data_IF_465571193178
#
_entry.id   IF_465571193178
#
_cell.length_a   1.000
_cell.length_b   1.000
_cell.length_c   1.000
_cell.angle_alpha   90.00
_cell.angle_beta   90.00
_cell.angle_gamma   90.00
#
_symmetry.space_group_name_H-M   'P 1'
#
loop_
_entity.id
_entity.type
_entity.pdbx_description
1 polymer ?
#
# COMPACT_ATOMS: atom_id res chain seq x y z
N UNK A 1 7.04 17.03 -0.99
CA UNK A 1 7.43 15.38 -0.10
C UNK A 1 7.58 15.78 1.51
N UNK A 2 6.41 14.50 2.04
CA UNK A 2 5.88 14.70 3.49
C UNK A 2 6.17 13.42 3.98
N UNK A 3 5.86 12.77 5.11
CA UNK A 3 6.21 11.35 5.87
C UNK A 3 4.86 10.84 5.23
N UNK A 4 3.70 11.70 5.08
CA UNK A 4 2.18 11.09 4.59
C UNK A 4 2.77 10.93 2.98
N UNK A 5 3.43 10.98 2.28
CA UNK A 5 3.97 10.43 0.44
C UNK A 5 4.87 9.28 0.65
N UNK A 6 5.78 9.64 2.02
CA UNK A 6 6.66 8.36 2.02
C UNK A 6 6.01 6.96 2.50
N UNK A 7 4.78 7.27 3.21
CA UNK A 7 3.74 6.17 3.57
C UNK A 7 3.03 5.44 2.61
N UNK A 8 2.77 6.28 1.81
CA UNK A 8 1.93 5.80 0.45
C UNK A 8 2.92 5.24 -0.47
N UNK A 9 4.02 5.85 -0.82
CA UNK A 9 5.36 4.71 -1.43
C UNK A 9 5.82 3.40 -0.74
N UNK A 10 5.37 3.36 0.94
CA UNK A 10 5.30 2.45 1.40
C UNK A 10 4.42 1.36 1.47
N UNK A 11 3.12 1.39 0.92
CA UNK A 11 2.42 0.73 0.73
C UNK A 11 2.91 0.14 -1.09
N UNK A 12 3.07 0.88 -1.51
CA UNK A 12 3.26 0.53 -3.31
C UNK A 12 4.17 -0.81 -2.92
N UNK A 13 5.69 -0.60 -1.93
CA UNK A 13 6.37 -1.26 -1.80
C UNK A 13 6.47 -2.81 -1.07
N UNK A 14 5.13 -2.34 0.10
CA UNK A 14 4.70 -3.86 0.41
C UNK A 14 4.09 -4.50 -0.58
N UNK A 15 2.86 -3.74 -1.39
CA UNK A 15 2.37 -4.22 -2.22
C UNK A 15 3.21 -5.47 -3.37
N UNK A 16 4.31 -4.80 -3.80
CA UNK A 16 5.40 -5.75 -4.80
C UNK A 16 6.24 -6.64 -4.01
N UNK A 17 6.03 -6.10 -2.78
CA UNK A 17 7.12 -7.63 -1.93
C UNK A 17 5.79 -8.80 -1.99
N UNK A 18 4.80 -8.34 -1.75
CA UNK A 18 3.90 -9.41 -1.35
C UNK A 18 3.49 -9.86 -2.79
N UNK A 19 3.56 -9.26 -4.24
CA UNK A 19 3.22 -9.75 -4.99
C UNK A 19 4.37 -10.42 -5.97
N UNK A 20 5.16 -10.65 -4.97
CA UNK A 20 6.40 -11.45 -5.55
C UNK A 20 7.45 -10.40 -6.92
N UNK A 21 7.28 -9.01 -6.47
CA UNK A 21 8.21 -7.80 -7.62
C UNK A 21 7.13 -7.57 -8.82
N UNK A 22 5.99 -8.19 -8.66
CA UNK A 22 5.24 -7.34 -9.85
C UNK A 22 5.21 -6.09 -10.03
N UNK A 23 4.62 -5.47 -11.25
CA UNK A 23 4.67 -4.30 -11.53
C UNK A 23 3.22 -3.72 -10.60
N UNK A 24 3.45 -2.59 -9.95
CA UNK A 24 2.34 -2.02 -9.64
C UNK A 24 1.34 -1.36 -10.62
N UNK A 25 0.34 -1.35 -11.41
CA UNK A 25 -0.45 -0.87 -12.33
C UNK A 25 0.20 -0.94 -13.81
N UNK A 26 0.28 -2.17 -14.02
CA UNK A 26 0.99 -2.66 -15.22
C UNK A 26 0.27 -1.97 -16.45
N UNK A 27 0.81 -1.56 -17.34
CA UNK A 27 0.48 -0.82 -18.97
C UNK A 27 0.36 0.18 -18.46
N UNK A 28 0.09 0.92 -17.37
CA UNK A 28 -0.70 2.76 -17.74
C UNK A 28 0.61 3.32 -17.43
N UNK A 29 0.13 4.78 -18.48
CA UNK A 29 0.57 6.13 -17.92
C UNK A 29 0.47 6.57 -16.23
N UNK A 30 1.45 7.75 -16.06
CA UNK A 30 1.02 8.16 -14.80
C UNK A 30 -0.35 8.78 -15.16
N UNK A 31 -0.58 9.77 -15.57
CA UNK A 31 -1.77 10.30 -15.49
C UNK A 31 -3.05 9.44 -15.54
N UNK A 32 -3.01 7.92 -16.41
CA UNK A 32 -4.01 7.24 -15.91
C UNK A 32 -3.84 6.72 -14.52
N UNK A 33 -2.81 6.12 -14.05
CA UNK A 33 -2.40 5.81 -12.68
C UNK A 33 -3.49 7.24 -11.61
N UNK A 34 -3.41 8.41 -12.14
CA UNK A 34 -3.44 9.48 -10.91
C UNK A 34 -4.84 9.44 -11.04
N UNK A 35 -5.61 9.38 -12.75
CA UNK A 35 -6.96 9.26 -12.27
C UNK A 35 -7.99 7.72 -12.12
N UNK A 36 -7.25 6.93 -11.90
CA UNK A 36 -7.45 5.62 -11.36
C UNK A 36 -7.45 5.80 -9.95
N UNK A 37 -6.31 6.36 -9.07
CA UNK A 37 -6.24 6.54 -7.84
C UNK A 37 -7.44 7.46 -7.03
N UNK A 38 -7.63 8.62 -8.24
CA UNK A 38 -8.12 9.85 -7.27
C UNK A 38 -9.71 9.54 -7.33
N UNK A 39 -10.02 8.22 -8.62
CA UNK A 39 -11.14 7.54 -8.46
C UNK A 39 -12.18 6.37 -7.63
N UNK A 40 -10.74 6.51 -6.71
CA UNK A 40 -10.76 5.43 -5.59
C UNK A 40 -10.23 4.37 -5.76
N UNK A 41 -9.78 3.47 -7.04
CA UNK A 41 -9.04 2.54 -7.36
C UNK A 41 -7.86 2.08 -6.85
N UNK A 42 -7.45 1.11 -6.37
CA UNK A 42 -6.36 0.57 -5.37
C UNK A 42 -6.14 -0.52 -5.78
N UNK A 43 -4.49 -1.19 -5.75
CA UNK A 43 -4.43 -2.64 -6.48
C UNK A 43 -5.09 -3.61 -5.47
N UNK A 44 -5.50 -4.63 -6.48
CA UNK A 44 -5.77 -5.88 -5.81
C UNK A 44 -4.79 -6.45 -4.95
N UNK A 45 -5.39 -7.31 -3.55
CA UNK A 45 -4.74 -8.35 -2.55
C UNK A 45 -4.11 -9.04 -3.85
N UNK A 46 -2.74 -8.67 -2.93
CA UNK A 46 -1.59 -10.20 -3.70
C UNK A 46 -2.03 -11.77 -3.84
N UNK A 47 -1.80 -12.26 -4.81
CA UNK A 47 -2.51 -13.83 -4.59
C UNK A 47 -1.31 -14.39 -3.56
N UNK A 48 -2.07 -14.96 -2.24
CA UNK A 48 -1.14 -15.53 -1.16
C UNK A 48 -0.76 -14.41 -0.23
N UNK A 49 -1.54 -13.44 -0.28
CA UNK A 49 -0.85 -12.24 0.91
C UNK A 49 -1.78 -12.40 1.70
N UNK A 50 -1.43 -12.50 3.33
CA UNK A 50 -2.64 -12.32 3.99
C UNK A 50 -3.47 -11.29 4.30
N UNK A 51 -4.61 -11.63 5.04
CA UNK A 51 -5.86 -10.20 4.40
C UNK A 51 -4.47 -9.12 5.89
N UNK A 52 -4.32 -9.49 6.84
CA UNK A 52 -4.01 -8.49 7.60
C UNK A 52 -2.83 -7.66 7.56
N UNK A 53 -1.80 -8.18 6.33
CA UNK A 53 -0.92 -7.77 5.71
C UNK A 53 -1.82 -6.32 4.71
N UNK A 54 -2.48 -7.06 3.85
CA UNK A 54 -3.20 -6.52 2.90
C UNK A 54 -3.68 -4.77 3.51
N UNK A 55 -4.91 -5.36 4.76
CA UNK A 55 -5.35 -4.23 5.35
C UNK A 55 -3.79 -3.18 5.86
N UNK A 56 -2.50 -3.55 5.77
CA UNK A 56 -1.87 -3.05 6.29
C UNK A 56 -1.10 -1.92 4.68
N UNK A 57 -1.38 -2.81 3.77
CA UNK A 57 -0.92 -2.29 2.63
C UNK A 57 -2.18 -0.91 2.34
N UNK A 58 -3.62 -1.11 2.70
CA UNK A 58 -4.77 -0.34 2.01
C UNK A 58 -4.78 0.72 3.06
N UNK A 59 -4.51 0.50 4.28
CA UNK A 59 -4.21 1.36 5.54
C UNK A 59 -3.38 2.72 4.74
N UNK A 60 -2.30 2.54 4.22
CA UNK A 60 -1.02 3.57 3.38
C UNK A 60 -1.66 4.15 2.48
N UNK A 61 -2.92 4.03 1.93
CA UNK A 61 -3.46 4.36 0.12
C UNK A 61 -4.80 5.22 0.83
N UNK A 62 -5.19 5.99 1.94
CA UNK A 62 -6.34 6.55 2.18
C UNK A 62 -5.83 8.16 1.00
N UNK A 63 -6.90 8.53 1.09
CA UNK A 63 -7.22 9.94 -0.18
C UNK A 63 -6.69 11.09 1.08
N UNK A 64 -7.51 11.10 2.10
CA UNK A 64 -6.60 12.04 2.79
C UNK A 64 -5.23 11.60 3.01
N UNK A 65 -4.35 12.55 3.45
CA UNK A 65 -3.31 12.22 3.83
C UNK A 65 -3.38 11.78 5.07
N UNK A 66 -3.62 12.52 6.19
CA UNK A 66 -3.89 12.33 7.93
C UNK A 66 -4.50 11.16 8.23
N UNK A 67 -4.83 10.07 7.35
CA UNK A 67 -5.96 9.32 7.73
C UNK A 67 -4.92 8.43 7.78
N UNK A 68 -3.77 8.06 6.60
CA UNK A 68 -2.61 6.98 6.41
C UNK A 68 -2.34 6.97 7.91
N UNK A 69 -2.19 5.59 7.86
CA UNK A 69 -0.98 4.81 9.05
C UNK A 69 0.10 5.39 8.82
N UNK A 70 1.25 5.06 10.39
CA UNK A 70 2.04 5.88 10.49
C UNK A 70 2.98 5.20 10.61
N UNK A 71 3.84 5.33 10.27
CA UNK A 71 5.01 4.21 10.26
C UNK A 71 5.14 3.42 11.94
N UNK A 72 4.68 4.41 12.79
CA UNK A 72 5.17 3.68 14.37
C UNK A 72 4.03 2.67 14.02
N UNK A 73 2.41 2.86 13.65
CA UNK A 73 1.54 2.27 13.38
C UNK A 73 1.74 1.14 12.79
N UNK A 74 2.53 0.70 11.94
CA UNK A 74 3.00 0.02 11.19
C UNK A 74 4.04 -1.06 11.27
N UNK A 75 4.75 -0.27 11.94
CA UNK A 75 5.89 -0.81 12.61
C UNK A 75 5.52 -2.10 14.02
N UNK A 76 4.67 -1.81 14.59
CA UNK A 76 3.34 -1.84 15.76
C UNK A 76 2.93 -3.69 14.90
N UNK A 77 1.95 -3.27 14.00
CA UNK A 77 1.73 -4.02 13.35
C UNK A 77 2.11 -5.28 12.67
N UNK A 78 3.37 -4.86 12.39
CA UNK A 78 4.45 -6.33 11.59
C UNK A 78 4.96 -6.93 12.36
N UNK A 79 5.65 -6.46 13.35
CA UNK A 79 5.88 -6.51 14.79
C UNK A 79 5.26 -7.91 15.60
N UNK A 80 3.81 -7.44 15.27
CA UNK A 80 2.70 -8.57 16.36
C UNK A 80 2.21 -9.28 15.19
N UNK A 81 2.42 -9.48 13.49
CA UNK A 81 2.36 -10.52 12.71
C UNK A 81 3.41 -11.44 12.96
N UNK A 82 4.43 -11.80 14.01
CA UNK A 82 5.31 -12.98 14.18
C UNK A 82 4.62 -13.66 13.10
N UNK A 83 5.15 -14.69 12.14
CA UNK A 83 5.51 -15.46 11.09
C UNK A 83 5.11 -16.94 11.85
N UNK A 84 4.28 -17.13 12.35
CA UNK A 84 3.65 -18.84 12.51
C UNK A 84 4.26 -19.53 11.36
#
# INVERSE_FOLDING_TARGET
FTSQSDIWSYGILLWELFSYGCQPYPQRSEDEILGLVEGGFRLDCPKGCPTSMYDIITSCWDILPQNRTTFEKIKQLLSNATID
#
